data_IF_609011616952
#
_entry.id   IF_609011616952
#
_cell.length_a   1.000
_cell.length_b   1.000
_cell.length_c   1.000
_cell.angle_alpha   90.00
_cell.angle_beta   90.00
_cell.angle_gamma   90.00
#
_symmetry.space_group_name_H-M   'P 1'
#
loop_
_entity.id
_entity.type
_entity.pdbx_description
1 polymer ?
#
# COMPACT_ATOMS: atom_id res chain seq x y z
N UNK A 1 45.89 7.10 -20.81
CA UNK A 1 45.45 6.05 -19.81
C UNK A 1 44.63 6.79 -18.92
N UNK A 2 43.25 6.95 -19.48
CA UNK A 2 42.24 7.17 -18.42
C UNK A 2 42.09 6.48 -16.59
N UNK A 3 41.99 7.07 -16.01
CA UNK A 3 41.49 6.14 -14.43
C UNK A 3 39.89 5.88 -14.93
N UNK A 4 39.50 4.65 -14.49
CA UNK A 4 38.28 3.99 -14.27
C UNK A 4 37.57 5.32 -13.83
N UNK A 5 36.02 5.36 -14.52
CA UNK A 5 34.87 6.22 -13.75
C UNK A 5 34.59 5.62 -12.53
N UNK A 6 34.58 6.69 -11.32
CA UNK A 6 34.08 6.34 -10.37
C UNK A 6 32.88 5.90 -10.55
N UNK A 7 32.67 4.43 -9.89
CA UNK A 7 30.80 4.26 -10.01
C UNK A 7 30.52 5.37 -8.70
N UNK A 8 29.66 6.15 -9.12
CA UNK A 8 29.30 6.58 -7.24
C UNK A 8 28.34 5.93 -6.51
N UNK A 9 28.57 4.90 -5.46
CA UNK A 9 27.73 4.65 -4.88
C UNK A 9 27.33 5.06 -4.30
N UNK A 10 26.23 5.12 -4.47
CA UNK A 10 24.37 6.15 -4.70
C UNK A 10 24.42 5.25 -2.73
N UNK A 11 25.02 6.07 -1.98
CA UNK A 11 24.72 5.78 -0.29
C UNK A 11 23.38 6.30 0.15
N UNK A 12 21.90 6.09 -0.11
CA UNK A 12 21.27 6.91 0.60
C UNK A 12 21.83 7.34 1.85
N UNK A 13 22.41 8.50 1.93
CA UNK A 13 22.21 9.59 3.15
C UNK A 13 20.78 9.85 4.08
N UNK A 14 21.27 9.08 5.37
CA UNK A 14 20.21 8.52 6.26
C UNK A 14 19.09 9.87 6.62
N UNK A 15 19.98 10.58 6.16
CA UNK A 15 19.34 12.27 6.70
C UNK A 15 17.93 12.81 5.88
N UNK A 16 18.24 12.75 4.83
CA UNK A 16 17.19 13.07 3.36
C UNK A 16 15.35 12.70 4.07
N UNK A 17 15.53 11.29 4.68
CA UNK A 17 14.21 10.73 4.80
C UNK A 17 13.38 11.45 6.20
N UNK A 18 13.76 12.67 6.56
CA UNK A 18 13.00 13.36 7.37
C UNK A 18 12.09 14.42 6.99
N UNK A 19 12.31 14.83 5.87
CA UNK A 19 11.29 15.44 5.26
C UNK A 19 10.05 14.98 4.71
N UNK A 20 10.05 13.27 5.04
CA UNK A 20 8.71 12.62 3.93
C UNK A 20 8.09 12.33 5.31
N UNK A 21 8.35 12.26 6.49
CA UNK A 21 7.97 11.73 7.98
C UNK A 21 6.42 11.95 7.79
N UNK A 22 5.05 11.49 7.20
CA UNK A 22 3.57 11.69 7.53
C UNK A 22 3.05 11.14 8.88
N UNK A 23 3.80 10.95 9.50
CA UNK A 23 3.51 11.07 11.18
C UNK A 23 2.99 12.22 11.66
N UNK A 24 3.44 13.32 11.67
CA UNK A 24 3.04 14.83 11.99
C UNK A 24 1.43 15.23 11.32
N UNK A 25 1.15 14.34 10.46
CA UNK A 25 -0.16 14.34 9.77
C UNK A 25 -0.94 13.85 10.40
N UNK A 26 -0.70 13.00 11.09
CA UNK A 26 -1.23 12.07 11.09
C UNK A 26 -1.76 12.84 13.41
N UNK A 27 -2.99 12.20 14.52
CA UNK A 27 -3.15 12.95 15.94
C UNK A 27 -1.54 12.26 16.65
N UNK A 28 -1.13 12.81 17.32
CA UNK A 28 0.01 11.84 18.00
C UNK A 28 -0.59 11.36 19.16
N UNK A 29 -0.22 10.40 19.28
CA UNK A 29 -0.50 8.67 20.25
C UNK A 29 -1.93 8.20 19.89
N UNK A 30 -2.46 8.92 19.20
CA UNK A 30 -3.78 7.86 18.31
C UNK A 30 -3.34 6.78 17.59
N UNK A 31 -3.50 5.45 18.11
CA UNK A 31 -3.42 4.05 17.06
C UNK A 31 -4.42 3.97 16.43
N UNK A 32 -5.79 4.21 16.16
CA UNK A 32 -6.80 3.62 15.90
C UNK A 32 -7.69 4.90 15.41
N UNK A 33 -8.03 4.89 14.15
CA UNK A 33 -8.84 5.63 13.43
C UNK A 33 -10.39 5.05 12.82
N UNK A 34 -11.44 5.89 13.69
CA UNK A 34 -12.45 5.18 13.22
C UNK A 34 -12.85 5.55 11.35
N UNK A 35 -13.76 5.17 10.38
CA UNK A 35 -14.20 5.48 9.54
C UNK A 35 -14.27 6.80 8.85
N UNK A 36 -14.80 7.50 9.61
CA UNK A 36 -15.09 9.03 9.80
C UNK A 36 -13.98 9.94 9.52
N UNK A 37 -12.99 9.87 11.04
CA UNK A 37 -11.54 10.36 11.13
C UNK A 37 -10.55 10.16 9.94
N UNK A 38 -10.20 8.74 9.63
CA UNK A 38 -9.58 8.25 8.15
C UNK A 38 -10.02 8.88 7.16
N UNK A 39 -11.40 9.12 6.97
CA UNK A 39 -12.14 9.86 5.54
C UNK A 39 -11.76 11.66 5.71
N UNK A 40 -12.16 12.05 6.58
CA UNK A 40 -11.76 13.51 7.53
C UNK A 40 -9.54 13.85 6.92
N UNK A 41 -8.92 12.81 7.51
CA UNK A 41 -7.47 13.12 7.28
C UNK A 41 -6.94 12.91 5.74
N UNK A 42 -7.83 12.12 5.26
CA UNK A 42 -7.60 11.88 3.66
C UNK A 42 -8.18 12.57 2.20
N UNK A 43 -9.35 13.44 3.30
CA UNK A 43 -10.19 14.31 2.50
C UNK A 43 -11.27 13.60 1.05
N UNK A 44 -11.33 12.44 1.92
CA UNK A 44 -12.15 11.87 1.01
C UNK A 44 -13.64 11.27 1.57
N UNK A 45 -14.89 10.69 0.69
CA UNK A 45 -15.88 10.30 1.71
C UNK A 45 -15.70 9.16 2.20
N UNK A 46 -16.26 8.51 3.10
CA UNK A 46 -16.22 7.58 4.58
C UNK A 46 -16.28 6.11 3.47
N UNK A 47 -17.54 6.51 2.45
CA UNK A 47 -17.72 5.25 1.83
C UNK A 47 -16.29 4.62 0.53
N UNK A 48 -15.36 5.40 0.11
CA UNK A 48 -14.24 5.31 -0.25
C UNK A 48 -13.41 4.87 0.93
N UNK A 49 -13.16 5.00 2.01
CA UNK A 49 -12.30 4.56 3.09
C UNK A 49 -12.84 2.81 3.30
N UNK A 50 -14.53 2.84 3.64
CA UNK A 50 -14.51 1.52 3.61
C UNK A 50 -14.42 0.31 2.46
N UNK A 51 -14.21 0.92 1.17
CA UNK A 51 -14.22 0.13 -0.24
C UNK A 51 -12.28 0.23 -0.36
N UNK A 52 -11.73 0.84 0.26
CA UNK A 52 -10.56 0.87 0.28
C UNK A 52 -10.04 -0.29 1.55
N UNK A 53 -10.83 -0.54 2.87
CA UNK A 53 -10.61 -1.54 3.75
C UNK A 53 -11.11 -2.98 2.87
N UNK A 54 -12.22 -2.85 2.65
CA UNK A 54 -12.71 -4.09 1.91
C UNK A 54 -11.41 -5.17 0.41
N UNK A 55 -11.36 -4.18 0.08
CA UNK A 55 -10.31 -4.12 -1.07
C UNK A 55 -8.99 -4.41 -0.63
N UNK A 56 -8.90 -4.26 0.73
CA UNK A 56 -7.36 -4.75 1.47
C UNK A 56 -6.40 -3.60 1.33
N UNK A 57 -6.56 -2.19 0.61
CA UNK A 57 -5.88 -1.08 0.30
C UNK A 57 -5.36 -0.50 1.91
N UNK A 58 -6.25 -0.73 2.70
CA UNK A 58 -6.46 -0.01 4.55
C UNK A 58 -6.60 -1.26 5.16
N UNK A 59 -5.65 -1.50 6.57
CA UNK A 59 -5.65 -2.72 7.14
C UNK A 59 -6.33 -1.98 8.62
N UNK A 60 -7.03 -2.83 9.30
CA UNK A 60 -7.29 -2.52 10.74
C UNK A 60 -8.37 -3.72 11.00
N UNK A 61 -9.30 -3.13 12.47
CA UNK A 61 -10.42 -4.15 12.94
C UNK A 61 -11.66 -3.85 12.45
N UNK A 62 -12.35 -4.81 11.93
CA UNK A 62 -13.92 -4.84 11.91
C UNK A 62 -14.87 -5.39 13.74
N UNK A 63 -15.17 -4.14 13.85
CA UNK A 63 -16.07 -4.70 14.98
C UNK A 63 -17.37 -4.94 14.94
N UNK A 64 -18.20 -5.70 15.72
CA UNK A 64 -19.56 -5.90 15.74
C UNK A 64 -20.50 -5.07 16.13
N UNK A 65 -21.19 -4.11 16.45
CA UNK A 65 -21.75 -3.07 17.24
C UNK A 65 -22.74 -4.53 18.05
N UNK A 66 -22.98 -3.48 19.07
CA UNK A 66 -24.02 -4.57 20.01
C UNK A 66 -24.93 -3.65 19.56
N UNK A 67 -26.53 -5.41 19.11
CA UNK A 67 -27.67 -4.66 18.48
C UNK A 67 -28.48 -5.15 19.32
N UNK A 68 -30.14 -4.53 19.69
CA UNK A 68 -30.73 -5.11 20.14
C UNK A 68 -31.36 -6.64 19.23
N UNK A 69 -31.76 -7.60 19.77
CA UNK A 69 -32.87 -8.68 19.59
C UNK A 69 -33.70 -8.06 18.72
N UNK A 70 -33.69 -8.49 17.15
CA UNK A 70 -34.30 -7.94 15.71
C UNK A 70 -33.28 -6.75 15.03
N UNK A 71 -32.47 -5.93 15.34
CA UNK A 71 -31.83 -4.94 14.48
C UNK A 71 -30.66 -5.59 13.65
N UNK A 72 -30.46 -4.99 12.70
CA UNK A 72 -28.91 -5.28 11.98
C UNK A 72 -28.19 -4.78 12.77
N UNK A 73 -27.21 -5.52 12.38
CA UNK A 73 -25.98 -5.16 13.75
C UNK A 73 -25.01 -4.55 12.55
N UNK A 74 -24.68 -3.45 13.10
CA UNK A 74 -24.11 -2.57 12.54
C UNK A 74 -22.78 -2.44 12.69
N UNK A 75 -21.85 -2.96 11.49
CA UNK A 75 -20.45 -3.41 11.88
C UNK A 75 -19.88 -2.11 11.96
N UNK A 76 -19.11 -1.35 12.79
CA UNK A 76 -18.22 -0.69 12.39
C UNK A 76 -16.41 -0.92 11.98
N UNK A 77 -15.53 -0.14 11.44
CA UNK A 77 -14.31 -0.48 10.90
C UNK A 77 -13.46 0.59 11.84
N UNK A 78 -12.36 0.13 12.38
CA UNK A 78 -11.50 0.78 12.61
C UNK A 78 -9.89 0.76 11.76
N UNK A 79 -9.22 1.77 11.13
CA UNK A 79 -8.27 1.85 10.36
C UNK A 79 -6.90 2.22 11.36
N UNK A 80 -6.02 1.05 12.05
CA UNK A 80 -4.41 1.36 11.94
C UNK A 80 -3.47 2.73 11.75
N UNK A 81 -3.30 3.15 11.96
CA UNK A 81 -2.20 4.47 11.99
C UNK A 81 -1.51 3.85 11.31
N UNK A 82 -0.70 2.89 11.10
CA UNK A 82 0.62 2.50 10.28
C UNK A 82 -0.43 2.00 9.21
N UNK A 83 -1.12 1.80 8.53
CA UNK A 83 -1.97 1.58 7.43
C UNK A 83 -2.36 3.09 6.75
N UNK A 84 -2.52 4.20 7.71
CA UNK A 84 -2.15 5.02 7.01
C UNK A 84 -1.12 5.66 6.73
N UNK A 85 -0.50 6.10 7.20
CA UNK A 85 1.33 5.96 7.05
C UNK A 85 1.59 5.53 5.74
N UNK A 86 1.25 4.10 5.68
CA UNK A 86 1.63 3.15 4.41
C UNK A 86 0.80 3.62 3.32
N UNK A 87 -0.98 4.40 3.59
CA UNK A 87 -1.22 4.53 2.17
C UNK A 87 -1.01 6.46 2.20
N UNK A 88 -0.62 6.88 2.99
CA UNK A 88 0.25 8.05 2.31
C UNK A 88 1.60 8.37 2.11
N UNK A 89 2.23 6.99 2.36
CA UNK A 89 3.76 6.83 1.68
C UNK A 89 3.18 6.33 -0.25
N UNK A 90 2.43 5.45 0.23
CA UNK A 90 1.69 4.68 -1.30
C UNK A 90 1.18 5.80 -2.02
N UNK A 91 0.64 6.52 -1.90
CA UNK A 91 -0.26 7.84 -2.66
C UNK A 91 -0.09 9.03 -2.87
N UNK A 92 1.32 9.27 -2.01
CA UNK A 92 1.70 11.18 -2.10
C UNK A 92 2.72 10.65 -3.19
N UNK A 93 3.14 9.69 -4.39
CA UNK A 93 3.97 9.54 -5.63
C UNK A 93 5.28 9.50 -5.32
N UNK A 94 5.98 9.76 -3.88
CA UNK A 94 7.30 9.60 -3.60
C UNK A 94 7.80 8.77 -2.67
N UNK A 95 9.32 8.48 -3.12
CA UNK A 95 9.81 7.69 -2.14
C UNK A 95 9.53 6.24 -2.03
N UNK A 96 9.51 4.93 -2.52
CA UNK A 96 9.43 3.69 -2.45
C UNK A 96 10.11 3.25 -0.97
N UNK A 97 11.43 3.87 -0.70
CA UNK A 97 12.23 3.25 0.52
C UNK A 97 11.64 3.88 1.60
N UNK A 98 10.81 4.81 1.68
CA UNK A 98 9.84 4.80 2.91
C UNK A 98 9.07 4.47 3.05
N UNK A 99 8.40 4.11 2.28
CA UNK A 99 7.10 2.83 2.29
C UNK A 99 7.75 1.58 2.29
N UNK A 100 8.59 1.24 2.01
CA UNK A 100 9.51 -0.06 2.50
C UNK A 100 10.29 0.25 3.78
N UNK A 101 10.43 1.21 4.45
CA UNK A 101 10.92 1.42 6.10
C UNK A 101 9.46 0.88 6.59
N UNK A 102 8.46 2.08 6.39
CA UNK A 102 6.74 1.87 6.96
C UNK A 102 6.63 0.29 6.94
N UNK A 103 7.15 0.01 6.01
CA UNK A 103 6.35 -1.64 5.60
C UNK A 103 7.51 -3.03 7.00
N UNK A 104 8.78 -2.67 7.00
CA UNK A 104 9.41 -2.68 7.50
C UNK A 104 9.23 -3.14 9.18
N UNK A 105 9.01 -1.55 9.66
CA UNK A 105 8.93 -1.57 11.18
C UNK A 105 6.90 -2.12 11.20
N UNK A 106 5.97 -2.06 10.51
CA UNK A 106 5.41 -2.94 10.41
C UNK A 106 5.02 -4.62 10.50
N UNK A 107 6.24 -5.01 9.91
CA UNK A 107 6.91 -6.54 10.35
C UNK A 107 7.47 -7.32 11.36
N UNK A 108 8.30 -5.55 11.85
CA UNK A 108 9.13 -6.32 12.77
C UNK A 108 8.30 -6.69 14.29
N UNK A 109 6.88 -5.64 13.45
CA UNK A 109 5.60 -5.97 15.01
C UNK A 109 5.09 -7.51 15.17
N UNK A 110 5.63 -8.28 14.26
CA UNK A 110 4.61 -9.58 13.55
C UNK A 110 5.07 -10.56 14.49
N UNK A 111 4.10 -11.63 15.16
CA UNK A 111 4.76 -12.80 15.87
C UNK A 111 5.51 -13.70 14.43
N UNK A 112 6.62 -14.51 14.68
CA UNK A 112 7.48 -14.89 14.43
C UNK A 112 6.55 -15.80 12.73
N UNK A 113 5.36 -16.48 13.45
CA UNK A 113 4.57 -17.50 12.36
C UNK A 113 4.04 -16.78 11.46
N UNK A 114 4.24 -16.02 11.52
CA UNK A 114 3.10 -14.88 10.27
C UNK A 114 4.21 -14.04 9.50
N UNK A 115 5.60 -14.08 10.06
CA UNK A 115 6.89 -13.88 9.19
C UNK A 115 7.31 -14.76 8.46
N UNK A 116 6.91 -16.15 8.98
CA UNK A 116 7.65 -17.30 8.80
C UNK A 116 6.55 -17.84 6.64
N UNK A 117 4.95 -16.80 6.66
CA UNK A 117 4.13 -16.84 5.54
C UNK A 117 4.53 -15.83 4.52
N UNK A 118 5.65 -14.92 4.74
CA UNK A 118 5.13 -13.26 4.00
C UNK A 118 6.35 -14.16 3.01
N UNK A 119 7.31 -14.52 2.86
CA UNK A 119 8.06 -15.14 1.82
C UNK A 119 7.21 -16.20 0.52
N UNK A 120 6.26 -16.82 1.27
CA UNK A 120 4.97 -17.46 -0.18
C UNK A 120 4.18 -16.52 -0.69
N UNK A 121 3.95 -15.91 0.34
CA UNK A 121 2.77 -14.30 -0.07
C UNK A 121 3.32 -13.97 -1.16
N UNK A 122 4.85 -13.28 -0.73
CA UNK A 122 5.83 -12.74 -2.04
C UNK A 122 5.61 -13.77 -3.28
N UNK A 123 5.49 -14.87 -3.54
CA UNK A 123 5.92 -15.55 -4.42
C UNK A 123 4.63 -15.66 -5.49
N UNK A 124 3.38 -15.61 -4.94
CA UNK A 124 2.42 -15.86 -5.16
C UNK A 124 1.45 -14.65 -5.60
N UNK A 125 2.41 -13.48 -5.47
CA UNK A 125 1.89 -12.03 -5.55
C UNK A 125 3.03 -11.63 -7.06
N UNK A 126 4.03 -12.43 -6.76
CA UNK A 126 4.97 -12.11 -7.98
C UNK A 126 4.84 -12.81 -9.25
N UNK A 127 3.99 -14.44 -9.00
CA UNK A 127 3.26 -15.18 -9.87
C UNK A 127 2.56 -14.44 -10.63
N UNK A 128 1.45 -13.64 -9.94
CA UNK A 128 0.61 -13.18 -10.17
C UNK A 128 0.72 -11.94 -11.17
N UNK A 129 1.70 -11.18 -10.49
CA UNK A 129 2.41 -9.59 -11.67
C UNK A 129 2.95 -10.60 -12.86
N UNK A 130 3.28 -11.50 -12.67
CA UNK A 130 4.18 -12.31 -14.14
C UNK A 130 2.51 -12.72 -15.14
N UNK A 131 2.15 -13.35 -14.90
CA UNK A 131 0.47 -13.51 -15.52
C UNK A 131 0.11 -12.25 -15.88
N UNK A 132 -0.15 -11.40 -14.93
CA UNK A 132 -0.55 -10.18 -15.68
C UNK A 132 0.05 -8.91 -16.62
N UNK A 133 1.16 -9.39 -16.68
CA UNK A 133 1.98 -9.04 -17.30
C UNK A 133 2.16 -9.66 -18.88
N UNK A 134 2.36 -10.69 -18.72
CA UNK A 134 2.08 -11.92 -19.66
C UNK A 134 0.51 -11.83 -20.92
N UNK A 135 -0.94 -11.24 -20.01
CA UNK A 135 -1.62 -10.99 -20.99
C UNK A 135 -1.59 -9.71 -21.32
N UNK A 136 -1.11 -8.62 -20.95
CA UNK A 136 -0.85 -7.30 -21.85
C UNK A 136 0.37 -7.44 -22.90
N UNK A 137 1.00 -8.41 -22.73
CA UNK A 137 1.47 -8.92 -24.11
C UNK A 137 1.10 -9.33 -25.13
N UNK A 138 -0.22 -10.16 -24.67
CA UNK A 138 -0.69 -11.03 -25.97
C UNK A 138 -2.27 -10.26 -26.31
N UNK A 139 -1.75 -9.06 -26.32
CA UNK A 139 -3.00 -8.42 -26.69
C UNK A 139 -2.64 -6.88 -27.31
N UNK A 140 -1.25 -6.90 -28.31
CA UNK A 140 -0.43 -5.94 -29.02
C UNK A 140 -1.69 -6.53 -30.17
N UNK A 141 -2.38 -5.46 -30.80
CA UNK A 141 -2.73 -5.15 -32.30
C UNK A 141 -2.00 -5.79 -33.22
N UNK A 142 -2.21 -7.15 -33.77
CA UNK A 142 -1.48 -7.33 -35.01
C UNK A 142 -2.57 -6.52 -36.50
N UNK A 143 -1.79 -5.48 -36.68
CA UNK A 143 -1.87 -4.34 -37.62
C UNK A 143 -1.60 -4.85 -38.93
N UNK A 144 -1.68 -5.87 -39.27
CA UNK A 144 -1.48 -6.34 -40.56
C UNK A 144 -1.57 -5.20 -41.45
N UNK A 145 -1.16 -4.72 -42.30
CA UNK A 145 -0.89 -3.77 -42.92
C UNK A 145 -1.07 -4.09 -44.18
N UNK A 146 -2.25 -5.01 -44.76
CA UNK A 146 -2.59 -5.20 -46.49
C UNK A 146 -2.51 -4.10 -47.07
N UNK A 147 -1.08 -4.33 -47.55
CA UNK A 147 -0.47 -3.09 -48.80
C UNK A 147 -1.70 -3.29 -50.01
N UNK A 148 -2.33 -2.55 -50.95
CA UNK A 148 -2.51 -2.60 -51.95
C UNK A 148 -2.22 -1.79 -53.09
N UNK A 149 -1.64 -2.94 -53.43
CA UNK A 149 -1.02 -2.52 -54.89
C UNK A 149 -1.84 -3.41 -56.48
N UNK A 150 -2.04 -2.98 -56.84
CA UNK A 150 -2.07 -1.83 -58.02
C UNK A 150 -2.73 -2.85 -59.49
#
# INVERSE_FOLDING_TARGET
>A
MNPPSQIHQWTPDVHDYQAADYAHLLPPGQEWFSVREAAELLHVSPQYIRDCFEAGKLFGHRHNGRSRRGQEQRRRVHIRRDSLLLYFAESANYDFSLYRLRLLELLDGLPEPWLAEVPELVRVLQQRQGEKNALRRGHGPSVGYAGRRG
#
